data_IF_780254152978
#
_entry.id   IF_780254152978
#
_cell.length_a   1.000
_cell.length_b   1.000
_cell.length_c   1.000
_cell.angle_alpha   90.00
_cell.angle_beta   90.00
_cell.angle_gamma   90.00
#
_symmetry.space_group_name_H-M   'P 1'
#
loop_
_entity.id
_entity.type
_entity.pdbx_description
1 polymer ?
#
# COMPACT_ATOMS: atom_id res chain seq x y z
N UNK A 1 -5.09 20.64 -62.36
CA UNK A 1 -6.48 20.30 -60.98
C UNK A 1 -7.24 19.17 -60.28
N UNK A 2 -7.53 18.67 -61.50
CA UNK A 2 -8.13 17.26 -60.93
C UNK A 2 -7.33 16.84 -59.98
N UNK A 3 -5.97 16.32 -60.54
CA UNK A 3 -4.64 15.32 -59.45
C UNK A 3 -4.76 16.05 -58.14
N UNK A 4 -5.03 17.45 -57.56
CA UNK A 4 -4.73 18.01 -56.33
C UNK A 4 -6.27 17.33 -55.70
N UNK A 5 -7.49 17.79 -56.88
CA UNK A 5 -8.79 17.02 -55.79
C UNK A 5 -9.13 15.86 -55.19
N UNK A 6 -7.97 14.95 -56.07
CA UNK A 6 -7.92 13.68 -55.75
C UNK A 6 -7.06 13.46 -53.95
N UNK A 7 -5.80 14.16 -54.02
CA UNK A 7 -5.23 14.57 -52.88
C UNK A 7 -6.00 15.04 -52.00
N UNK A 8 -6.49 15.86 -52.03
CA UNK A 8 -7.44 16.85 -50.83
C UNK A 8 -8.42 15.66 -50.49
N UNK A 9 -9.29 15.13 -51.08
CA UNK A 9 -10.49 14.57 -50.71
C UNK A 9 -9.72 13.13 -50.24
N UNK A 10 -8.42 12.59 -50.22
CA UNK A 10 -8.02 10.77 -49.59
C UNK A 10 -7.44 11.86 -48.60
N UNK A 11 -6.94 12.68 -47.90
CA UNK A 11 -6.09 13.59 -47.09
C UNK A 11 -7.62 14.06 -46.23
N UNK A 12 -8.99 14.45 -46.54
CA UNK A 12 -9.86 14.50 -45.72
C UNK A 12 -10.55 13.96 -45.18
N UNK A 13 -10.60 12.43 -46.07
CA UNK A 13 -10.82 11.29 -45.26
C UNK A 13 -10.41 10.62 -44.93
N UNK A 14 -8.62 10.46 -44.30
CA UNK A 14 -7.91 10.40 -43.84
C UNK A 14 -7.98 10.76 -42.37
N UNK A 15 -8.19 12.16 -42.18
CA UNK A 15 -8.39 12.64 -40.97
C UNK A 15 -9.77 13.03 -40.26
N UNK A 16 -10.88 12.53 -41.02
CA UNK A 16 -12.09 12.16 -40.06
C UNK A 16 -12.55 11.08 -39.92
N UNK A 17 -11.42 9.95 -40.14
CA UNK A 17 -11.50 8.75 -38.90
C UNK A 17 -10.02 8.61 -37.71
N UNK A 18 -9.77 10.03 -37.27
CA UNK A 18 -9.59 10.30 -36.60
C UNK A 18 -10.73 10.33 -35.28
N UNK A 19 -10.83 9.17 -34.69
CA UNK A 19 -11.05 8.99 -33.37
C UNK A 19 -10.50 9.93 -32.63
N UNK A 20 -10.67 10.87 -31.62
CA UNK A 20 -9.42 10.99 -30.47
C UNK A 20 -9.77 10.05 -29.34
N UNK A 21 -9.26 8.97 -29.32
CA UNK A 21 -9.15 7.94 -27.75
C UNK A 21 -8.60 8.80 -26.83
N UNK A 22 -9.93 9.42 -26.25
CA UNK A 22 -9.87 10.09 -25.23
C UNK A 22 -9.61 8.77 -24.36
N UNK A 23 -8.62 8.57 -23.68
CA UNK A 23 -8.72 7.69 -22.15
C UNK A 23 -9.46 8.36 -21.43
N UNK A 24 -10.41 8.32 -20.99
CA UNK A 24 -11.04 8.32 -19.63
C UNK A 24 -9.49 7.51 -18.59
N UNK A 25 -9.19 8.59 -18.01
CA UNK A 25 -8.34 8.02 -16.76
C UNK A 25 -9.28 6.53 -16.28
N UNK A 26 -9.00 5.35 -16.74
CA UNK A 26 -9.63 4.68 -15.23
C UNK A 26 -9.55 5.28 -14.08
N UNK A 27 -10.40 6.02 -13.20
CA UNK A 27 -9.68 6.75 -12.03
C UNK A 27 -10.34 6.12 -10.64
N UNK A 28 -11.44 4.66 -11.08
CA UNK A 28 -12.13 4.32 -10.08
C UNK A 28 -11.46 2.89 -10.40
N UNK A 29 -10.08 2.27 -9.80
CA UNK A 29 -10.16 0.97 -9.98
C UNK A 29 -11.26 0.08 -8.97
N UNK A 30 -11.88 -1.16 -9.33
CA UNK A 30 -12.45 -1.50 -8.18
C UNK A 30 -12.35 -1.28 -6.67
N UNK A 31 -13.34 -0.79 -6.32
CA UNK A 31 -12.49 -0.43 -4.68
C UNK A 31 -12.38 -1.92 -3.73
N UNK A 32 -13.73 -3.29 -4.36
CA UNK A 32 -13.29 -4.52 -3.71
C UNK A 32 -12.01 -4.79 -3.80
N UNK A 33 -11.48 -5.29 -5.41
CA UNK A 33 -10.63 -5.59 -5.68
C UNK A 33 -9.29 -4.90 -4.86
N UNK A 34 -9.99 -3.74 -5.04
CA UNK A 34 -8.16 -2.46 -4.62
C UNK A 34 -7.84 -3.21 -2.74
N UNK A 35 -9.21 -3.00 -2.11
CA UNK A 35 -8.93 -3.01 -0.37
C UNK A 35 -8.01 -4.66 -0.18
N UNK A 36 -9.16 -5.48 -1.06
CA UNK A 36 -8.65 -7.04 -1.38
C UNK A 36 -6.75 -7.46 -1.68
N UNK A 37 -6.75 -6.21 -2.71
CA UNK A 37 -5.33 -6.89 -2.94
C UNK A 37 -4.11 -5.99 -2.06
N UNK A 38 -5.17 -4.68 -1.24
CA UNK A 38 -4.33 -3.96 -0.03
C UNK A 38 -3.81 -4.98 1.26
N UNK A 39 -5.04 -5.76 1.40
CA UNK A 39 -5.16 -6.53 2.19
C UNK A 39 -3.99 -7.98 2.50
N UNK A 40 -4.18 -8.35 0.84
CA UNK A 40 -3.21 -9.28 0.57
C UNK A 40 -1.61 -9.30 1.02
N UNK A 41 -1.51 -7.93 0.19
CA UNK A 41 0.05 -7.52 0.37
C UNK A 41 0.41 -7.20 1.52
N UNK A 42 -0.44 -6.73 2.53
CA UNK A 42 -0.41 -6.72 3.88
C UNK A 42 0.22 -7.32 4.61
N UNK A 43 -0.77 -8.69 4.36
CA UNK A 43 -0.61 -10.32 4.83
C UNK A 43 0.56 -10.76 4.23
N UNK A 44 0.68 -10.78 3.45
CA UNK A 44 1.88 -11.69 2.70
C UNK A 44 3.06 -10.73 3.43
N UNK A 45 3.25 -9.39 4.31
CA UNK A 45 4.23 -8.93 4.71
C UNK A 45 4.42 -9.35 6.53
N UNK A 46 3.39 -10.03 6.21
CA UNK A 46 3.48 -11.10 8.21
C UNK A 46 4.37 -11.17 8.72
N UNK A 47 5.71 -11.94 8.31
CA UNK A 47 6.57 -12.08 9.07
C UNK A 47 7.48 -10.69 9.49
N UNK A 48 8.06 -9.59 8.30
CA UNK A 48 8.71 -8.80 8.70
C UNK A 48 7.93 -7.87 10.08
N UNK A 49 6.74 -8.07 9.52
CA UNK A 49 5.66 -6.39 10.73
C UNK A 49 5.95 -7.62 12.20
N UNK A 50 5.33 -8.99 11.86
CA UNK A 50 5.31 -9.50 13.42
C UNK A 50 7.17 -9.09 14.18
N UNK A 51 8.09 -9.16 13.14
CA UNK A 51 9.86 -8.93 13.72
C UNK A 51 9.90 -7.73 13.94
N UNK A 52 9.61 -6.59 13.86
CA UNK A 52 9.81 -5.04 13.90
C UNK A 52 8.83 -4.97 15.16
N UNK A 53 7.35 -5.61 15.37
CA UNK A 53 6.60 -5.38 16.96
C UNK A 53 7.28 -6.31 17.64
N UNK A 54 7.60 -7.58 17.23
CA UNK A 54 8.74 -8.15 18.64
C UNK A 54 9.93 -7.01 18.83
N UNK A 55 10.69 -6.42 17.92
CA UNK A 55 12.06 -5.60 18.48
C UNK A 55 11.45 -4.47 18.87
N UNK A 56 10.23 -3.56 18.62
CA UNK A 56 9.64 -2.27 19.46
C UNK A 56 9.63 -2.71 20.74
N UNK A 57 8.98 -3.53 20.85
CA UNK A 57 8.33 -3.70 22.13
C UNK A 57 8.79 -4.98 23.74
N UNK A 58 10.23 -5.09 22.68
CA UNK A 58 11.10 -5.98 23.65
C UNK A 58 11.82 -6.13 25.08
N UNK A 59 11.63 -4.76 24.78
CA UNK A 59 12.02 -3.89 26.35
C UNK A 59 11.61 -3.32 27.43
N UNK A 60 9.77 -3.26 26.80
CA UNK A 60 8.51 -2.33 27.36
C UNK A 60 7.91 -3.74 28.14
N UNK A 61 8.39 -3.80 29.47
CA UNK A 61 8.36 -4.45 30.70
C UNK A 61 6.33 -4.72 31.08
N UNK A 62 5.81 -3.36 30.31
CA UNK A 62 4.43 -3.57 30.07
C UNK A 62 3.74 -3.78 29.31
N UNK A 63 4.20 -3.96 27.73
CA UNK A 63 3.71 -4.84 26.77
C UNK A 63 3.00 -6.30 27.27
N UNK A 64 1.74 -6.31 26.81
CA UNK A 64 0.90 -7.46 26.91
C UNK A 64 2.18 -8.67 25.55
N UNK A 65 2.00 -9.82 26.53
CA UNK A 65 3.07 -10.92 25.74
C UNK A 65 2.89 -11.44 24.45
N UNK A 66 1.65 -10.89 24.61
CA UNK A 66 1.36 -11.59 22.66
C UNK A 66 0.58 -9.91 22.17
N UNK A 67 1.09 -9.35 21.54
CA UNK A 67 0.84 -7.69 20.73
C UNK A 67 0.44 -8.93 19.49
N UNK A 68 -1.04 -8.35 18.41
CA UNK A 68 -1.64 -8.96 17.48
C UNK A 68 -1.62 -7.64 16.64
N UNK A 69 -2.09 -7.91 15.44
CA UNK A 69 -2.33 -6.52 14.43
C UNK A 69 -3.27 -7.01 13.42
N UNK A 70 -4.00 -6.21 12.66
CA UNK A 70 -4.92 -6.48 11.95
C UNK A 70 -4.73 -5.80 10.09
N UNK A 71 -4.45 -6.30 9.14
CA UNK A 71 -4.46 -5.81 8.08
C UNK A 71 -5.55 -4.90 7.63
N UNK A 72 -6.94 -5.30 8.05
CA UNK A 72 -7.87 -4.03 7.92
C UNK A 72 -7.68 -2.43 8.49
N UNK A 73 -6.74 -2.93 9.97
CA UNK A 73 -6.07 -1.40 10.27
C UNK A 73 -4.89 -1.03 10.49
N UNK A 74 -4.39 -1.64 9.22
CA UNK A 74 -2.88 -1.32 9.23
C UNK A 74 -3.39 -0.82 7.80
N UNK A 75 -2.40 0.88 7.72
CA UNK A 75 -2.32 1.98 6.53
C UNK A 75 -1.45 1.70 5.90
N UNK A 76 -1.48 1.85 4.29
CA UNK A 76 0.30 2.02 3.79
C UNK A 76 0.15 3.22 3.07
N UNK A 77 1.13 3.79 4.24
CA UNK A 77 1.52 5.39 4.61
C UNK A 77 1.88 5.73 3.18
N UNK A 78 2.97 4.74 2.67
CA UNK A 78 3.87 5.40 1.32
C UNK A 78 4.57 4.42 0.32
N UNK A 79 4.57 4.01 -0.41
CA UNK A 79 5.50 2.88 -1.68
C UNK A 79 6.26 3.67 -2.42
N UNK A 80 7.78 3.65 -1.93
CA UNK A 80 8.37 4.27 -3.00
C UNK A 80 9.36 3.06 -3.71
N UNK A 81 9.65 3.32 -4.65
CA UNK A 81 10.29 2.51 -5.85
C UNK A 81 11.38 2.93 -5.31
N UNK A 82 12.77 1.93 -5.46
CA UNK A 82 14.47 1.94 -5.09
C UNK A 82 15.07 1.45 -6.47
N UNK A 83 14.21 1.13 -7.59
CA UNK A 83 14.96 0.37 -8.66
C UNK A 83 14.65 0.51 -9.97
N UNK A 84 13.80 1.08 -10.39
CA UNK A 84 12.62 1.40 -11.70
C UNK A 84 11.54 0.35 -11.61
N UNK A 85 10.91 0.11 -12.64
CA UNK A 85 9.46 -0.69 -12.67
C UNK A 85 10.22 -2.14 -13.10
N UNK A 86 9.90 -2.76 -11.76
CA UNK A 86 9.79 -4.30 -11.45
C UNK A 86 10.83 -4.38 -10.75
N UNK A 87 11.41 -3.45 -9.98
CA UNK A 87 12.48 -3.67 -9.31
C UNK A 87 12.00 -4.01 -7.62
N UNK A 88 12.57 -3.53 -6.52
CA UNK A 88 12.31 -3.39 -5.19
C UNK A 88 11.15 -2.41 -4.59
N UNK A 89 10.44 -2.85 -4.32
CA UNK A 89 9.54 -1.08 -3.57
C UNK A 89 9.65 -1.36 -2.07
N UNK A 90 10.13 -0.35 -1.74
CA UNK A 90 10.51 0.21 0.10
C UNK A 90 8.57 0.93 0.24
N UNK A 91 7.88 -0.25 1.25
CA UNK A 91 6.59 -0.28 1.79
C UNK A 91 7.11 0.30 3.35
N UNK A 92 5.79 1.53 3.64
CA UNK A 92 5.81 2.14 5.10
C UNK A 92 4.41 1.96 5.23
N UNK A 93 4.51 1.39 6.52
CA UNK A 93 3.20 0.53 6.71
C UNK A 93 3.06 1.63 8.25
N UNK A 94 2.27 1.87 8.68
CA UNK A 94 1.12 2.26 10.14
C UNK A 94 0.79 1.27 10.86
N UNK A 95 1.01 0.49 11.68
CA UNK A 95 0.36 -0.28 12.15
C UNK A 95 0.38 -0.53 13.61
N UNK A 96 -1.04 -0.78 14.27
CA UNK A 96 -1.41 -0.65 15.28
C UNK A 96 -1.65 -2.07 15.90
N UNK A 97 -0.57 -2.26 16.35
CA UNK A 97 -0.46 -3.35 17.66
C UNK A 97 -1.78 -3.30 18.61
N UNK A 98 -2.42 -4.63 19.10
CA UNK A 98 -3.38 -4.43 20.00
C UNK A 98 -3.03 -5.91 20.46
N UNK A 99 -3.74 -6.27 21.83
CA UNK A 99 -4.30 -7.30 22.74
C UNK A 99 -5.46 -7.69 23.22
N UNK A 100 -5.92 -8.82 23.39
CA UNK A 100 -7.50 -9.64 23.99
C UNK A 100 -8.45 -9.28 22.63
N UNK A 101 -9.29 -8.38 22.96
CA UNK A 101 -10.18 -8.13 21.95
C UNK A 101 -10.25 -6.60 21.19
N UNK A 102 -9.13 -6.78 20.25
CA UNK A 102 -8.38 -4.96 20.07
C UNK A 102 -8.00 -4.02 20.36
N UNK A 103 -7.93 -4.31 21.90
CA UNK A 103 -7.18 -3.20 22.60
C UNK A 103 -5.97 -2.93 22.06
N UNK A 104 -6.00 -1.66 21.43
CA UNK A 104 -4.69 -1.16 20.68
C UNK A 104 -3.81 -0.91 21.96
N UNK A 105 -3.17 -1.15 21.61
CA UNK A 105 -1.44 -1.03 22.85
C UNK A 105 -0.69 0.42 22.05
N UNK A 106 -0.44 0.30 20.70
CA UNK A 106 0.43 1.16 20.11
C UNK A 106 0.41 1.68 18.62
N UNK A 107 0.98 2.35 18.27
CA UNK A 107 1.11 2.88 16.65
C UNK A 107 2.43 3.04 16.46
N UNK A 108 2.67 2.38 15.42
CA UNK A 108 4.19 2.14 15.26
C UNK A 108 4.34 1.82 13.38
N UNK A 109 5.13 2.93 12.70
CA UNK A 109 5.75 3.22 11.35
C UNK A 109 6.80 2.05 11.21
N UNK A 110 6.41 0.81 10.28
CA UNK A 110 7.20 0.03 9.79
C UNK A 110 7.45 -0.19 8.58
N UNK A 111 9.08 0.03 7.95
CA UNK A 111 9.48 0.25 6.87
C UNK A 111 9.59 -1.17 6.44
N UNK A 112 9.26 -1.62 5.17
CA UNK A 112 9.59 -3.20 4.51
C UNK A 112 10.20 -2.79 3.28
N UNK A 113 10.53 -3.86 2.39
CA UNK A 113 11.09 -4.27 1.02
C UNK A 113 9.66 -4.93 0.48
N UNK A 114 9.33 -5.30 -0.92
CA UNK A 114 9.05 -5.85 -1.51
C UNK A 114 8.89 -7.58 -1.90
N UNK A 115 10.89 -7.79 -0.83
CA UNK A 115 11.17 -9.11 -0.94
C UNK A 115 10.80 -9.65 0.60
N UNK A 116 10.05 -8.64 1.36
CA UNK A 116 9.65 -9.52 2.50
C UNK A 116 10.95 -9.20 3.67
N UNK A 117 11.70 -8.37 3.26
CA UNK A 117 12.95 -7.83 4.42
C UNK A 117 12.41 -6.31 5.32
N UNK A 118 12.55 -6.74 6.06
CA UNK A 118 12.73 -5.68 7.16
C UNK A 118 13.62 -4.31 7.37
N UNK A 119 13.41 -3.00 6.87
CA UNK A 119 13.79 -1.73 6.50
C UNK A 119 14.46 -1.18 7.64
N UNK A 120 13.01 -0.81 8.15
CA UNK A 120 13.64 0.60 9.37
C UNK A 120 12.12 0.26 10.26
N UNK A 121 11.85 0.33 11.65
CA UNK A 121 10.94 0.59 12.38
C UNK A 121 11.27 2.00 13.35
N UNK A 122 9.59 2.54 13.32
CA UNK A 122 9.97 3.34 14.46
C UNK A 122 8.29 3.24 15.71
N UNK A 123 8.66 3.51 16.59
CA UNK A 123 7.43 3.08 17.77
C UNK A 123 6.94 4.98 17.50
N UNK A 124 5.51 5.32 17.59
CA UNK A 124 5.31 6.38 17.07
C UNK A 124 4.48 6.90 19.16
N UNK A 125 3.89 5.98 19.77
CA UNK A 125 3.33 6.24 20.64
C UNK A 125 2.49 4.17 21.29
N UNK A 126 2.63 4.60 22.86
CA UNK A 126 2.08 3.69 23.72
C UNK A 126 0.42 4.14 24.47
N UNK A 127 -0.36 3.21 23.89
CA UNK A 127 -1.90 3.45 24.84
C UNK A 127 -1.69 3.18 26.07
N UNK A 128 -2.68 3.17 27.39
CA UNK A 128 -2.45 2.96 28.70
C UNK A 128 -3.07 1.51 28.36
N UNK A 129 -3.25 0.77 29.12
CA UNK A 129 -3.15 -0.93 29.45
C UNK A 129 -4.54 -0.62 30.09
N UNK A 130 -5.76 -0.85 29.10
CA UNK A 130 -6.71 -1.28 30.03
C UNK A 130 -7.24 -3.11 31.12
N UNK A 131 -6.80 -2.78 31.63
CA UNK A 131 -6.89 -4.16 32.66
C UNK A 131 -8.67 -4.18 33.07
N UNK A 132 -9.69 -5.17 32.90
CA UNK A 132 -10.63 -5.72 33.26
C UNK A 132 -10.50 -6.69 34.57
N UNK A 133 -10.62 -5.60 35.53
CA UNK A 133 -11.19 -5.94 37.01
C UNK A 133 -12.09 -7.08 37.10
#
# INVERSE_FOLDING_TARGET
>A
MKRMIVVFVVMFSLVSHYTFAYSKTINEADTELCDTLQYALINSLRNPIDKAINEIYKEDDDAPELLSWASYQTEIVKIKQSNGVGGIYEITLKVMPYYGAHNTYGEDIIVVNSAGKLIDYEHLKTYPRIDYN
#
